data_IF_157635451123
#
_entry.id   IF_157635451123
#
_cell.length_a   1.000
_cell.length_b   1.000
_cell.length_c   1.000
_cell.angle_alpha   90.00
_cell.angle_beta   90.00
_cell.angle_gamma   90.00
#
_symmetry.space_group_name_H-M   'P 1'
#
loop_
_entity.id
_entity.type
_entity.pdbx_description
1 polymer ?
#
# COMPACT_ATOMS: atom_id res chain seq x y z
N UNK A 1 -35.90 -21.87 -51.35
CA UNK A 1 -34.54 -20.88 -51.23
C UNK A 1 -34.39 -19.68 -50.87
N UNK A 2 -33.94 -19.02 -49.64
CA UNK A 2 -33.58 -18.50 -48.45
C UNK A 2 -34.67 -16.92 -49.02
N UNK A 3 -35.46 -16.26 -48.38
CA UNK A 3 -35.26 -15.12 -48.28
C UNK A 3 -34.40 -14.44 -47.23
N UNK A 4 -33.62 -13.33 -47.49
CA UNK A 4 -33.37 -12.43 -46.62
C UNK A 4 -33.40 -10.72 -47.47
N UNK A 5 -33.31 -10.01 -46.43
CA UNK A 5 -32.86 -8.87 -46.15
C UNK A 5 -33.54 -7.39 -46.99
N UNK A 6 -34.31 -6.87 -45.73
CA UNK A 6 -34.13 -5.34 -45.90
C UNK A 6 -35.69 -4.40 -45.47
N UNK A 7 -36.06 -4.10 -44.62
CA UNK A 7 -36.73 -3.18 -44.54
C UNK A 7 -36.70 -2.34 -43.19
N UNK A 8 -36.13 -1.29 -42.89
CA UNK A 8 -36.08 -0.63 -41.73
C UNK A 8 -37.49 0.22 -40.90
N UNK A 9 -37.95 -0.44 -39.56
CA UNK A 9 -38.91 0.80 -38.77
C UNK A 9 -38.08 1.08 -37.58
N UNK A 10 -38.40 2.38 -37.32
CA UNK A 10 -38.32 3.15 -36.44
C UNK A 10 -39.04 2.71 -35.31
N UNK A 11 -38.09 3.09 -33.58
CA UNK A 11 -38.84 3.13 -32.73
C UNK A 11 -38.98 4.62 -31.94
N UNK A 12 -40.03 4.66 -31.55
CA UNK A 12 -40.20 5.81 -30.83
C UNK A 12 -40.16 6.21 -29.28
N UNK A 13 -38.99 6.63 -28.65
CA UNK A 13 -39.17 7.22 -27.15
C UNK A 13 -38.50 8.44 -27.63
N UNK A 14 -39.45 9.48 -26.88
CA UNK A 14 -39.65 10.62 -26.80
C UNK A 14 -38.85 11.33 -25.48
N UNK A 15 -37.62 11.80 -25.66
CA UNK A 15 -37.13 12.90 -24.34
C UNK A 15 -37.91 13.38 -23.54
N UNK A 16 -37.51 13.00 -22.13
CA UNK A 16 -37.77 13.01 -21.11
C UNK A 16 -36.36 13.78 -20.35
N UNK A 17 -36.57 14.94 -19.94
CA UNK A 17 -35.37 15.79 -19.56
C UNK A 17 -35.13 15.70 -17.52
N UNK A 18 -34.06 14.76 -17.14
CA UNK A 18 -34.04 14.93 -15.68
C UNK A 18 -32.91 15.55 -15.48
N UNK A 19 -33.50 16.59 -15.03
CA UNK A 19 -31.98 17.87 -14.74
C UNK A 19 -31.68 16.95 -13.12
N UNK A 20 -30.38 16.65 -13.47
CA UNK A 20 -29.63 16.36 -12.20
C UNK A 20 -29.19 17.56 -11.57
N UNK A 21 -29.78 17.68 -10.51
CA UNK A 21 -29.57 18.61 -9.18
C UNK A 21 -28.13 18.57 -9.21
N UNK A 22 -26.97 19.47 -9.17
CA UNK A 22 -26.00 19.12 -8.56
C UNK A 22 -25.81 19.61 -6.72
N UNK A 23 -25.30 17.76 -7.05
CA UNK A 23 -24.58 17.83 -5.33
C UNK A 23 -23.10 17.34 -5.61
N UNK A 24 -22.95 18.78 -5.93
CA UNK A 24 -20.96 18.90 -5.30
C UNK A 24 -20.59 18.52 -3.93
N UNK A 25 -20.95 17.11 -3.85
CA UNK A 25 -20.21 16.94 -2.48
C UNK A 25 -18.57 16.91 -3.35
N UNK A 26 -18.13 17.40 -2.73
CA UNK A 26 -16.65 17.37 -2.33
C UNK A 26 -16.32 16.06 -1.76
N UNK A 27 -16.14 14.64 -2.81
CA UNK A 27 -16.19 13.36 -2.06
C UNK A 27 -14.80 13.56 -2.14
N UNK A 28 -14.51 13.57 -0.52
CA UNK A 28 -13.43 13.38 0.15
C UNK A 28 -13.29 11.88 -0.48
N UNK A 29 -12.80 11.60 -2.03
CA UNK A 29 -12.20 10.41 -2.50
C UNK A 29 -10.98 9.75 -1.30
N UNK A 30 -11.53 8.44 -0.37
CA UNK A 30 -10.92 7.54 0.38
C UNK A 30 -10.48 6.92 -0.82
N UNK A 31 -9.52 7.06 -1.14
CA UNK A 31 -8.62 5.87 -2.23
C UNK A 31 -8.38 4.84 -2.17
N UNK A 32 -8.87 4.07 -0.81
CA UNK A 32 -9.37 2.83 -0.54
C UNK A 32 -10.71 2.69 0.47
N UNK A 33 -11.26 1.33 -0.53
CA UNK A 33 -12.74 1.34 -0.21
C UNK A 33 -12.13 0.71 1.54
N UNK A 34 -13.03 0.95 2.64
CA UNK A 34 -12.93 0.80 3.98
C UNK A 34 -14.29 0.17 4.66
N UNK A 35 -14.86 -0.95 4.81
CA UNK A 35 -15.70 -0.80 5.87
C UNK A 35 -15.37 -0.93 7.13
N UNK A 36 -16.49 -0.19 8.27
CA UNK A 36 -16.00 0.27 9.48
C UNK A 36 -14.88 -0.98 10.03
N UNK A 37 -15.22 -1.64 10.18
CA UNK A 37 -14.57 -3.15 10.88
C UNK A 37 -13.16 -3.51 10.34
N UNK A 38 -13.09 -2.81 9.24
CA UNK A 38 -11.70 -3.08 8.80
C UNK A 38 -10.84 -1.83 8.69
N UNK A 39 -10.97 -0.62 9.08
CA UNK A 39 -10.38 0.19 9.27
C UNK A 39 -9.39 0.06 10.45
N UNK A 40 -8.18 0.71 10.39
CA UNK A 40 -7.24 0.22 11.82
C UNK A 40 -6.36 2.02 11.37
N UNK A 41 -6.35 2.50 12.66
CA UNK A 41 -6.32 3.59 12.88
C UNK A 41 -5.04 3.85 14.44
N UNK A 42 -4.85 2.82 14.54
CA UNK A 42 -3.42 2.56 15.82
C UNK A 42 -2.42 3.16 14.88
N UNK A 43 -1.58 4.26 15.30
CA UNK A 43 -0.27 4.41 14.46
C UNK A 43 0.71 3.50 14.32
N UNK A 44 0.74 2.89 16.02
CA UNK A 44 2.03 2.05 16.64
C UNK A 44 1.74 1.07 15.15
N UNK A 45 0.50 0.04 15.11
CA UNK A 45 0.04 -0.99 14.01
C UNK A 45 0.74 -0.70 12.66
N UNK A 46 0.03 0.10 12.41
CA UNK A 46 0.14 1.22 11.13
C UNK A 46 1.79 1.23 10.73
N UNK A 47 2.66 2.02 12.00
CA UNK A 47 4.40 2.30 11.24
C UNK A 47 4.55 0.57 11.40
N UNK A 48 3.91 -0.40 12.56
CA UNK A 48 5.16 -1.53 12.71
C UNK A 48 4.68 -2.33 11.22
N UNK A 49 3.54 -1.82 10.94
CA UNK A 49 3.63 -2.79 9.10
C UNK A 49 4.08 -2.40 8.42
N UNK A 50 4.61 -1.15 8.17
CA UNK A 50 5.32 -0.31 7.34
C UNK A 50 7.17 -0.88 7.21
N UNK A 51 7.37 -0.81 8.95
CA UNK A 51 8.53 -1.32 8.85
C UNK A 51 8.90 -3.14 9.20
N UNK A 52 7.74 -3.57 8.97
CA UNK A 52 8.16 -4.89 8.75
C UNK A 52 8.14 -5.30 7.61
N UNK A 53 7.50 -5.18 6.85
CA UNK A 53 7.28 -4.68 4.88
C UNK A 53 7.68 -3.63 4.18
N UNK A 54 8.83 -3.02 4.47
CA UNK A 54 9.11 -2.57 3.84
C UNK A 54 9.56 -1.89 2.25
N UNK A 55 9.12 -2.85 1.66
CA UNK A 55 9.32 -2.87 0.04
C UNK A 55 8.20 -2.62 -0.76
N UNK A 56 7.47 -1.26 -0.49
CA UNK A 56 6.73 -0.77 -0.88
C UNK A 56 6.67 -0.76 -2.55
N UNK A 57 5.11 -0.78 -2.96
CA UNK A 57 4.65 -0.13 -4.03
C UNK A 57 4.42 1.65 -4.33
N UNK A 58 5.47 2.07 -5.09
CA UNK A 58 5.16 3.63 -4.82
C UNK A 58 4.61 4.04 -6.40
N UNK A 59 3.61 4.30 -6.42
CA UNK A 59 2.90 5.23 -7.35
C UNK A 59 2.54 6.82 -7.68
N UNK A 60 3.26 7.35 -8.53
CA UNK A 60 3.82 8.83 -8.48
C UNK A 60 2.59 9.33 -9.95
N UNK A 61 1.80 10.33 -10.03
CA UNK A 61 1.30 11.01 -10.98
C UNK A 61 1.26 12.47 -11.78
N UNK A 62 2.02 12.76 -12.22
CA UNK A 62 2.24 14.00 -13.31
C UNK A 62 1.74 14.12 -14.59
N UNK A 63 1.10 14.97 -14.99
CA UNK A 63 0.18 15.76 -16.39
C UNK A 63 -0.70 14.32 -17.01
N UNK A 64 -1.26 13.66 -15.69
CA UNK A 64 -1.91 12.75 -16.42
C UNK A 64 -0.56 11.34 -16.34
N UNK A 65 0.27 11.17 -16.28
CA UNK A 65 1.40 9.72 -16.56
C UNK A 65 1.61 9.51 -14.83
N UNK A 66 1.11 8.36 -14.81
CA UNK A 66 1.60 7.27 -13.99
C UNK A 66 2.85 6.69 -14.05
N UNK A 67 3.67 7.01 -13.02
CA UNK A 67 5.15 6.27 -12.93
C UNK A 67 4.84 5.21 -11.38
N UNK A 68 5.11 4.22 -11.76
CA UNK A 68 5.00 2.85 -10.65
C UNK A 68 6.64 2.53 -10.43
N UNK A 69 7.08 2.17 -9.27
CA UNK A 69 8.27 1.60 -9.12
C UNK A 69 8.11 0.85 -7.63
N UNK A 70 9.07 0.13 -7.65
CA UNK A 70 8.77 -1.08 -6.31
C UNK A 70 9.99 -0.66 -5.65
N UNK A 71 10.09 -0.30 -4.37
CA UNK A 71 11.38 -0.40 -3.89
C UNK A 71 11.03 -0.03 -2.62
N UNK A 72 12.57 -0.60 -1.17
CA UNK A 72 12.63 -0.02 -0.07
C UNK A 72 12.50 1.41 0.27
N UNK A 73 11.33 1.32 1.34
CA UNK A 73 11.02 3.06 2.16
C UNK A 73 11.08 2.70 3.28
N UNK A 74 12.21 3.33 3.91
CA UNK A 74 12.45 3.10 5.19
C UNK A 74 11.19 3.93 6.33
N UNK A 75 10.64 3.93 7.62
CA UNK A 75 10.34 4.97 8.25
C UNK A 75 10.59 5.36 8.99
N UNK A 76 11.06 7.07 9.02
CA UNK A 76 11.36 7.96 9.94
C UNK A 76 10.49 7.88 10.69
N UNK A 77 10.19 7.81 12.21
CA UNK A 77 9.12 7.90 12.89
C UNK A 77 9.21 9.63 13.25
N UNK A 78 10.70 9.86 13.87
CA UNK A 78 10.84 11.11 13.81
C UNK A 78 10.48 12.49 13.61
N UNK A 79 10.34 12.52 12.29
CA UNK A 79 10.32 13.27 11.66
C UNK A 79 8.74 13.38 10.81
N UNK A 80 8.45 11.72 10.67
CA UNK A 80 7.02 11.52 10.54
C UNK A 80 7.21 11.34 8.64
N UNK A 81 8.26 10.65 7.72
CA UNK A 81 8.69 10.88 6.77
C UNK A 81 8.75 9.08 6.29
N UNK A 82 8.88 8.75 5.23
CA UNK A 82 9.31 7.94 4.42
C UNK A 82 10.49 8.29 3.57
N UNK A 83 11.64 7.54 4.09
CA UNK A 83 13.07 7.22 3.32
C UNK A 83 13.30 6.27 2.27
N UNK A 84 13.77 7.10 0.69
CA UNK A 84 14.13 6.14 -0.44
C UNK A 84 15.32 6.84 -0.91
N UNK A 85 15.69 5.95 -1.75
CA UNK A 85 16.48 6.20 -2.63
C UNK A 85 16.42 5.20 -4.40
N UNK A 86 17.15 5.97 -5.40
CA UNK A 86 16.77 5.03 -6.76
C UNK A 86 17.61 5.89 -7.54
N UNK A 87 18.04 4.57 -8.57
CA UNK A 87 19.40 5.18 -9.56
C UNK A 87 18.63 6.95 -10.46
N UNK A 88 19.93 7.60 -10.30
CA UNK A 88 19.81 8.60 -11.31
C UNK A 88 19.04 8.34 -12.40
N UNK A 89 18.87 7.70 -13.17
CA UNK A 89 18.53 7.10 -14.34
C UNK A 89 16.98 6.79 -14.13
N UNK A 90 16.65 6.74 -13.18
CA UNK A 90 15.22 6.15 -12.68
C UNK A 90 14.37 7.73 -13.49
N UNK A 91 13.25 7.40 -14.38
CA UNK A 91 11.95 8.18 -14.31
C UNK A 91 11.63 9.06 -13.42
N UNK A 92 11.61 8.08 -12.06
CA UNK A 92 10.98 8.76 -10.53
C UNK A 92 11.62 10.16 -10.26
N UNK A 93 12.73 10.64 -10.81
CA UNK A 93 13.86 11.27 -10.50
C UNK A 93 13.01 12.79 -10.98
N UNK A 94 12.42 12.68 -11.97
CA UNK A 94 11.74 13.92 -12.39
C UNK A 94 10.75 14.30 -11.69
N UNK A 95 9.49 13.04 -10.91
CA UNK A 95 8.55 13.38 -10.04
C UNK A 95 8.81 13.86 -8.71
N UNK A 96 10.17 13.27 -8.38
CA UNK A 96 10.97 13.61 -7.09
C UNK A 96 11.28 15.29 -7.24
N UNK A 97 12.22 15.84 -8.27
CA UNK A 97 12.44 16.83 -8.75
C UNK A 97 11.50 17.80 -8.81
N UNK A 98 10.22 17.78 -9.53
CA UNK A 98 9.02 18.43 -9.39
C UNK A 98 7.84 18.75 -8.29
N UNK A 99 8.11 17.97 -6.99
CA UNK A 99 7.61 17.39 -5.96
C UNK A 99 6.45 17.07 -6.22
N UNK A 100 5.94 16.19 -6.55
CA UNK A 100 4.87 15.84 -7.29
C UNK A 100 4.04 14.88 -6.05
N UNK A 101 2.48 14.71 -5.79
CA UNK A 101 2.33 13.72 -5.25
C UNK A 101 2.46 12.42 -5.86
N UNK A 102 2.68 10.91 -4.29
CA UNK A 102 2.43 10.11 -4.17
C UNK A 102 1.78 9.66 -3.17
N UNK A 103 1.50 8.32 -3.67
CA UNK A 103 0.98 7.32 -2.72
C UNK A 103 1.88 6.09 -2.74
N UNK A 104 2.25 5.92 -1.51
CA UNK A 104 3.33 4.76 -0.96
C UNK A 104 2.06 3.65 -0.25
N UNK A 105 2.35 1.76 -0.98
CA UNK A 105 1.74 1.02 -0.64
C UNK A 105 2.76 -0.07 0.18
N UNK A 106 2.07 -0.20 1.39
CA UNK A 106 2.85 -1.15 2.06
C UNK A 106 2.38 -2.42 2.29
N UNK A 107 2.34 -3.93 1.49
CA UNK A 107 1.71 -4.36 1.94
C UNK A 107 1.78 -5.54 2.88
N UNK A 108 0.82 -5.92 3.63
CA UNK A 108 1.32 -6.74 5.01
C UNK A 108 1.48 -8.25 3.93
N UNK A 109 0.82 -9.03 5.48
CA UNK A 109 0.37 -10.34 5.06
C UNK A 109 -1.15 -10.73 4.64
N UNK A 110 -1.32 -11.14 3.72
CA UNK A 110 -2.47 -11.68 3.16
C UNK A 110 -2.84 -13.47 3.04
N UNK A 111 -4.14 -13.52 2.70
CA UNK A 111 -4.30 -15.03 2.65
C UNK A 111 -5.66 -15.40 2.09
N UNK A 112 -5.99 -15.87 1.50
CA UNK A 112 -6.96 -16.92 1.01
C UNK A 112 -7.73 -17.86 2.43
N UNK A 113 -9.19 -17.25 3.02
CA UNK A 113 -9.47 -17.97 4.31
C UNK A 113 -11.13 -18.98 3.68
N UNK A 114 -10.88 -19.83 3.40
CA UNK A 114 -11.37 -21.24 3.06
C UNK A 114 -12.59 -21.00 3.99
N UNK A 115 -13.84 -21.28 3.25
CA UNK A 115 -15.29 -21.24 4.42
C UNK A 115 -15.58 -22.60 4.99
N UNK A 116 -14.68 -23.32 4.44
CA UNK A 116 -14.50 -25.13 5.42
C UNK A 116 -14.19 -24.70 6.45
N UNK A 117 -13.33 -23.44 6.92
CA UNK A 117 -12.60 -23.42 8.10
C UNK A 117 -13.76 -22.75 9.04
N UNK A 118 -15.07 -22.29 9.09
CA UNK A 118 -15.99 -21.90 9.44
C UNK A 118 -16.65 -23.15 10.40
N UNK A 119 -17.96 -22.81 11.34
CA UNK A 119 -18.70 -24.02 11.95
C UNK A 119 -19.53 -23.95 10.91
N UNK A 120 -19.98 -23.58 10.43
CA UNK A 120 -20.95 -23.46 9.27
C UNK A 120 -20.86 -23.03 7.63
N UNK A 121 -19.75 -24.69 7.65
CA UNK A 121 -19.12 -24.69 5.58
C UNK A 121 -20.27 -23.83 4.63
N UNK A 122 -21.49 -24.17 4.47
CA UNK A 122 -22.73 -24.23 3.83
C UNK A 122 -23.00 -22.78 3.49
N UNK A 123 -23.18 -21.80 4.95
CA UNK A 123 -23.60 -20.60 5.01
C UNK A 123 -22.78 -19.69 5.06
N UNK A 124 -21.58 -19.82 4.55
CA UNK A 124 -20.31 -18.88 4.66
C UNK A 124 -19.70 -19.17 3.40
N UNK A 125 -19.19 -17.85 3.03
CA UNK A 125 -18.30 -17.79 1.76
C UNK A 125 -16.94 -17.71 1.88
N UNK A 126 -15.88 -18.40 1.42
CA UNK A 126 -14.65 -18.26 1.41
C UNK A 126 -14.53 -16.32 1.01
N UNK A 127 -13.51 -15.88 1.73
CA UNK A 127 -12.86 -14.53 1.32
C UNK A 127 -11.13 -14.46 1.68
N UNK A 128 -10.59 -13.23 1.26
CA UNK A 128 -9.30 -12.92 1.66
C UNK A 128 -8.58 -12.21 3.13
N UNK A 129 -8.37 -12.55 3.89
CA UNK A 129 -7.94 -11.48 4.44
C UNK A 129 -6.49 -11.46 4.04
N UNK A 130 -6.18 -9.38 4.80
CA UNK A 130 -4.93 -8.92 4.22
C UNK A 130 -4.83 -7.57 5.10
N UNK A 131 -3.69 -7.42 5.42
CA UNK A 131 -3.25 -6.07 6.19
C UNK A 131 -2.60 -5.19 5.16
N UNK A 132 -3.19 -4.11 4.93
CA UNK A 132 -2.33 -3.04 3.86
C UNK A 132 -2.39 -1.54 4.39
N UNK A 133 -1.12 -0.60 4.35
CA UNK A 133 -0.91 0.77 5.01
C UNK A 133 -0.64 1.65 3.24
N UNK A 134 -1.49 2.50 3.23
CA UNK A 134 -1.16 3.46 1.98
C UNK A 134 -0.95 4.95 3.21
N UNK A 135 0.60 5.25 2.04
CA UNK A 135 0.35 6.89 2.51
C UNK A 135 0.66 7.33 1.22
N UNK A 136 0.02 8.30 1.86
CA UNK A 136 0.14 9.65 0.75
C UNK A 136 0.85 10.74 1.28
N UNK A 137 1.65 11.59 0.33
CA UNK A 137 2.61 12.11 0.47
C UNK A 137 3.09 13.09 -0.59
N UNK A 138 4.11 13.93 -0.28
CA UNK A 138 4.66 14.77 -1.68
C UNK A 138 6.10 13.96 -1.83
N UNK A 139 6.95 14.28 -2.69
CA UNK A 139 7.80 13.08 -2.98
C UNK A 139 9.06 14.70 -3.20
N UNK A 140 10.26 14.92 -2.24
CA UNK A 140 10.90 15.73 -2.17
C UNK A 140 12.59 14.95 -1.98
N UNK A 141 13.48 15.79 -2.77
CA UNK A 141 15.23 15.46 -2.73
C UNK A 141 15.35 15.44 -1.57
N UNK A 142 16.18 14.26 -1.01
CA UNK A 142 16.79 13.78 0.14
C UNK A 142 18.28 14.68 -0.47
N UNK A 143 19.00 15.12 1.00
CA UNK A 143 19.84 15.47 0.93
C UNK A 143 21.19 14.69 0.67
N UNK A 144 22.41 14.42 0.48
CA UNK A 144 23.68 13.61 0.66
C UNK A 144 23.47 12.95 2.21
N UNK A 145 23.37 13.83 2.86
CA UNK A 145 23.64 13.42 4.69
C UNK A 145 22.10 12.60 4.47
N UNK A 146 21.14 12.67 4.63
CA UNK A 146 19.90 12.30 4.45
C UNK A 146 20.07 10.78 3.76
N UNK A 147 20.67 10.52 1.95
CA UNK A 147 21.16 9.56 1.71
C UNK A 147 22.17 8.51 2.32
N UNK A 148 23.09 8.95 2.83
CA UNK A 148 24.17 8.28 3.70
C UNK A 148 23.47 7.25 4.86
N UNK A 149 22.95 8.53 5.93
CA UNK A 149 21.89 7.75 6.66
C UNK A 149 21.06 6.39 6.48
N UNK A 150 20.25 6.85 5.66
CA UNK A 150 19.83 5.89 4.95
C UNK A 150 20.36 4.74 4.35
N UNK A 151 21.14 5.09 3.41
CA UNK A 151 22.34 3.60 3.51
C UNK A 151 22.50 3.05 4.75
N UNK A 152 23.13 3.80 5.56
CA UNK A 152 23.38 2.96 6.81
C UNK A 152 22.59 2.04 7.33
N UNK A 153 21.57 3.06 7.77
CA UNK A 153 20.16 1.65 8.51
C UNK A 153 19.91 1.22 7.47
N UNK A 154 19.33 1.18 6.05
CA UNK A 154 19.37 -0.10 5.48
C UNK A 154 20.27 -1.48 5.59
N UNK A 155 21.95 -0.68 5.60
CA UNK A 155 22.69 -1.99 6.06
C UNK A 155 22.91 -2.19 7.57
N UNK A 156 22.23 -1.37 8.43
CA UNK A 156 22.53 -1.94 10.09
C UNK A 156 21.20 -3.41 9.98
N UNK A 157 19.88 -2.95 9.04
CA UNK A 157 18.98 -3.43 9.31
C UNK A 157 19.12 -5.01 8.16
N UNK A 158 19.99 -5.54 7.02
CA UNK A 158 19.87 -6.72 6.52
C UNK A 158 21.13 -7.17 6.28
N UNK A 159 22.37 -6.24 6.77
CA UNK A 159 23.69 -6.84 6.96
C UNK A 159 23.32 -7.40 8.55
N UNK A 160 24.24 -8.48 8.87
CA UNK A 160 24.80 -9.18 10.09
C UNK A 160 25.86 -8.71 10.47
N UNK A 161 26.76 -8.41 9.72
CA UNK A 161 28.06 -8.25 10.16
C UNK A 161 28.16 -6.89 10.95
N UNK A 162 29.14 -6.98 11.68
CA UNK A 162 29.58 -5.35 12.44
C UNK A 162 30.36 -4.54 12.00
N UNK A 163 30.03 -4.96 10.71
CA UNK A 163 30.93 -3.11 9.93
C UNK A 163 29.77 -2.24 9.12
N UNK A 164 30.34 -1.20 9.34
CA UNK A 164 29.81 -0.21 8.75
C UNK A 164 30.09 0.46 7.53
N UNK A 165 29.10 0.85 6.45
CA UNK A 165 29.72 1.77 5.67
C UNK A 165 31.06 2.81 5.61
N UNK A 166 31.79 2.75 5.11
CA UNK A 166 32.97 3.37 5.29
C UNK A 166 33.16 4.70 4.26
N UNK A 167 32.24 5.67 4.58
CA UNK A 167 31.84 6.95 3.43
C UNK A 167 33.61 7.57 3.26
N UNK A 168 34.15 7.42 4.06
CA UNK A 168 35.63 7.85 3.88
C UNK A 168 36.34 7.29 2.70
N UNK A 169 36.04 6.07 2.31
CA UNK A 169 36.56 5.56 0.86
C UNK A 169 36.20 5.93 -0.02
N UNK A 170 36.96 6.25 -1.14
CA UNK A 170 36.67 7.12 -2.22
C UNK A 170 35.87 6.47 -3.03
N UNK A 171 36.26 5.29 -2.67
CA UNK A 171 35.18 4.11 -4.27
C UNK A 171 33.99 3.83 -4.03
N UNK A 172 33.72 4.14 -2.43
CA UNK A 172 32.12 3.80 -1.93
C UNK A 172 31.54 4.84 -2.16
N UNK A 173 31.63 6.43 -1.70
CA UNK A 173 31.50 7.82 -1.62
C UNK A 173 31.23 7.89 -3.13
N UNK A 174 31.86 7.70 -3.95
CA UNK A 174 31.81 8.01 -5.32
C UNK A 174 30.75 6.95 -5.71
N UNK A 175 30.09 5.92 -5.51
CA UNK A 175 28.94 5.37 -5.54
C UNK A 175 27.39 6.40 -5.50
N UNK A 176 27.85 7.20 -4.41
CA UNK A 176 26.28 8.05 -4.16
C UNK A 176 26.17 8.70 -5.78
N UNK A 177 27.40 9.53 -6.16
CA UNK A 177 26.85 9.61 -7.94
C UNK A 177 25.92 8.97 -8.83
N UNK A 178 25.93 7.65 -8.19
CA UNK A 178 24.76 6.64 -8.85
C UNK A 178 23.50 6.82 -8.65
N UNK A 179 22.92 7.17 -7.53
CA UNK A 179 21.54 7.79 -6.92
C UNK A 179 21.30 8.48 -6.62
N UNK A 180 19.97 8.82 -6.23
CA UNK A 180 19.40 10.21 -5.89
C UNK A 180 18.73 9.49 -4.35
N UNK A 181 18.28 10.26 -3.20
CA UNK A 181 17.73 9.85 -2.19
C UNK A 181 16.41 10.96 -2.56
N UNK A 182 15.79 10.47 -1.91
CA UNK A 182 14.37 11.50 -1.62
C UNK A 182 13.53 11.14 -0.63
N UNK A 183 12.56 11.52 0.36
CA UNK A 183 12.08 11.44 1.37
C UNK A 183 10.63 11.74 0.81
N UNK A 184 9.07 11.44 1.47
CA UNK A 184 7.83 11.34 1.22
C UNK A 184 7.47 11.71 2.60
N UNK A 185 6.97 12.99 2.33
CA UNK A 185 6.29 13.71 3.86
C UNK A 185 5.32 13.44 3.77
N UNK A 186 4.89 12.64 4.96
CA UNK A 186 2.89 11.57 5.27
C UNK A 186 2.64 13.12 5.38
N UNK A 187 1.54 13.41 4.34
CA UNK A 187 0.18 14.03 4.53
C UNK A 187 -1.40 13.32 5.11
N UNK A 188 -1.21 11.60 4.97
CA UNK A 188 -2.24 10.97 5.06
C UNK A 188 -1.54 9.25 5.42
N UNK A 189 -1.72 8.40 6.26
CA UNK A 189 -2.28 7.19 6.73
C UNK A 189 -3.40 6.66 6.53
N UNK A 190 -3.74 5.62 5.67
CA UNK A 190 -4.82 5.06 5.82
C UNK A 190 -4.69 3.20 6.23
N UNK A 191 -4.78 2.63 6.75
CA UNK A 191 -4.84 1.33 7.39
C UNK A 191 -5.80 0.45 7.09
N UNK A 192 -6.15 -0.51 6.19
CA UNK A 192 -6.79 -1.20 6.34
C UNK A 192 -6.08 -2.69 6.56
N UNK A 193 -6.65 -3.25 7.93
CA UNK A 193 -6.62 -4.70 7.83
C UNK A 193 -8.50 -5.51 8.09
N UNK A 194 -8.02 -6.11 7.36
CA UNK A 194 -9.41 -7.19 6.85
C UNK A 194 -8.95 -8.60 7.42
N UNK A 195 -9.09 -9.10 8.90
CA UNK A 195 -8.53 -10.11 9.82
C UNK A 195 -9.84 -10.99 9.86
N UNK A 196 -10.77 -11.08 9.61
CA UNK A 196 -12.09 -11.29 10.47
C UNK A 196 -12.76 -11.07 11.47
N UNK A 197 -12.43 -10.28 12.12
CA UNK A 197 -12.59 -9.42 12.83
C UNK A 197 -14.25 -9.38 13.24
N UNK A 198 -14.88 -9.10 12.34
CA UNK A 198 -16.15 -8.90 11.86
C UNK A 198 -17.41 -10.65 11.97
N UNK A 199 -16.47 -11.79 12.23
CA UNK A 199 -16.94 -13.28 13.04
C UNK A 199 -16.93 -13.34 13.89
N UNK A 200 -17.83 -14.51 14.08
CA UNK A 200 -17.35 -14.95 15.50
C UNK A 200 -16.77 -15.37 16.55
N UNK A 201 -16.23 -15.32 17.84
CA UNK A 201 -15.44 -15.79 18.61
C UNK A 201 -15.06 -17.08 18.10
N UNK A 202 -15.64 -18.27 17.87
CA UNK A 202 -15.75 -19.57 17.05
C UNK A 202 -14.83 -19.43 15.67
N UNK A 203 -15.22 -19.04 14.70
CA UNK A 203 -15.20 -18.89 13.30
C UNK A 203 -13.48 -18.35 13.48
N UNK A 204 -13.42 -16.96 14.24
CA UNK A 204 -11.94 -16.27 14.52
C UNK A 204 -10.68 -17.40 14.57
N UNK A 205 -10.69 -18.07 16.15
CA UNK A 205 -10.20 -19.20 16.51
C UNK A 205 -10.20 -20.29 15.69
N UNK A 206 -11.00 -20.62 14.97
CA UNK A 206 -10.78 -21.80 13.56
C UNK A 206 -9.75 -21.41 12.70
N UNK A 207 -10.19 -20.48 12.34
CA UNK A 207 -9.59 -19.68 11.51
C UNK A 207 -7.91 -19.61 11.78
N UNK A 208 -7.57 -18.94 13.07
CA UNK A 208 -6.61 -18.89 13.65
C UNK A 208 -5.74 -20.40 13.70
N UNK A 209 -6.72 -21.08 13.91
CA UNK A 209 -5.96 -22.43 14.06
C UNK A 209 -5.36 -23.20 12.68
N UNK A 210 -6.01 -22.61 11.69
CA UNK A 210 -5.59 -23.33 10.61
C UNK A 210 -4.33 -22.25 9.84
N UNK A 211 -4.45 -20.69 10.31
CA UNK A 211 -3.93 -19.94 9.60
C UNK A 211 -2.29 -20.31 10.53
N UNK A 212 -2.36 -21.03 11.61
CA UNK A 212 -1.28 -21.06 12.27
C UNK A 212 -0.29 -22.03 11.92
N UNK A 213 -0.80 -22.79 10.82
CA UNK A 213 -0.15 -23.98 9.93
C UNK A 213 0.20 -23.33 8.58
N UNK A 214 -0.75 -22.71 7.91
CA UNK A 214 -0.75 -22.87 6.79
C UNK A 214 0.13 -21.03 5.99
N UNK A 215 -0.29 -20.04 7.32
CA UNK A 215 0.26 -18.58 6.88
C UNK A 215 0.42 -18.29 7.83
N UNK A 216 2.03 -18.38 8.92
CA UNK A 216 2.20 -18.12 9.93
C UNK A 216 2.17 -16.50 10.15
N UNK A 217 2.39 -15.32 9.10
CA UNK A 217 2.64 -14.17 9.15
C UNK A 217 1.14 -13.73 9.29
N UNK A 218 0.23 -14.04 8.45
CA UNK A 218 -1.35 -13.91 8.42
C UNK A 218 -1.99 -13.85 9.87
N UNK A 219 -1.53 -15.16 10.64
CA UNK A 219 -1.78 -15.30 11.83
C UNK A 219 -1.29 -15.05 13.18
N UNK A 220 -0.15 -14.53 13.13
CA UNK A 220 0.43 -13.29 14.22
C UNK A 220 -0.02 -12.12 14.22
N UNK A 221 -0.39 -11.23 12.75
CA UNK A 221 -1.15 -10.07 12.95
C UNK A 221 -2.41 -10.02 12.81
N UNK A 222 -3.44 -11.45 12.52
CA UNK A 222 -4.88 -11.94 12.94
C UNK A 222 -4.92 -11.75 14.42
N UNK A 223 -4.34 -12.70 14.99
CA UNK A 223 -4.65 -12.65 16.61
C UNK A 223 -3.98 -11.45 17.26
N UNK A 224 -3.15 -10.69 16.72
CA UNK A 224 -3.03 -9.39 17.58
C UNK A 224 -4.30 -8.60 17.36
N UNK A 225 -5.30 -8.34 16.36
CA UNK A 225 -5.69 -8.26 16.43
C UNK A 225 -7.49 -8.60 16.83
N UNK A 226 -7.94 -9.79 16.77
CA UNK A 226 -8.69 -10.62 17.50
C UNK A 226 -8.82 -10.47 19.45
N UNK A 227 -7.52 -10.20 19.56
CA UNK A 227 -7.49 -10.74 21.18
C UNK A 227 -7.28 -8.95 21.88
N UNK A 228 -7.36 -8.03 21.01
CA UNK A 228 -7.49 -6.95 21.43
C UNK A 228 -9.25 -6.01 21.47
#
# INVERSE_FOLDING_TARGET
MYLDLHSASQSPYSSSKNEIMGYERTLIRENMYQPKSFIETNQEKLYSLIENYPFATLISKKDGEIEISHLPLLLDRENGQLLGHIARANPLLEYILTGQSAIAIFQGPHGYISSSWYQDPTDNVSTWNYAVVHIEGKLVAATEIELEILLDQLYSLHDKSDQSINWQNPKISAKLNGIAGFKIKIEKITGKYKLSQNRSTEDQGSVLKNLRETNPTLYAIMKDITNS
#
